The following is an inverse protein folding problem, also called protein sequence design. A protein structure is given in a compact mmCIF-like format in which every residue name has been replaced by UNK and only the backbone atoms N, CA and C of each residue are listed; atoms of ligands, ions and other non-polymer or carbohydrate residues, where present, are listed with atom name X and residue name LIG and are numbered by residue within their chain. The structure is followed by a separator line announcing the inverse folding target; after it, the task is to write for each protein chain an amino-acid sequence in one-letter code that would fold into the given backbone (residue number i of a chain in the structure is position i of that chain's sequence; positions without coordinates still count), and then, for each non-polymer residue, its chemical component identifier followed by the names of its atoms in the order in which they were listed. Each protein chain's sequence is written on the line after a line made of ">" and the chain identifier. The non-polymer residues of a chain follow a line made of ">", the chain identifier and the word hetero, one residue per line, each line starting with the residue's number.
data_IF_608512446270
#
_entry.id   IF_608512446270
#
_cell.length_a   1.000
_cell.length_b   1.000
_cell.length_c   1.000
_cell.angle_alpha   90.00
_cell.angle_beta   90.00
_cell.angle_gamma   90.00
#
_symmetry.space_group_name_H-M   'P 1'
#
loop_
_entity.id
_entity.type
_entity.pdbx_description
1 polymer ?
#
# COMPACT_ATOMS: atom_id res chain seq x y z
N UNK A 1 6.06 -63.50 7.04
CA UNK A 1 5.47 -64.40 7.71
C UNK A 1 6.73 -64.49 8.80
N UNK A 2 5.47 -64.26 10.34
CA UNK A 2 6.57 -64.66 11.46
C UNK A 2 7.51 -63.45 11.77
N UNK A 3 7.09 -62.77 12.66
CA UNK A 3 6.95 -62.65 14.45
C UNK A 3 8.68 -62.70 15.26
N UNK A 4 9.35 -62.46 16.22
CA UNK A 4 8.14 -61.45 17.09
C UNK A 4 9.28 -60.83 17.99
N UNK A 5 9.57 -60.06 18.60
CA UNK A 5 9.86 -59.89 19.81
C UNK A 5 11.37 -59.76 20.64
N UNK A 6 11.92 -58.61 21.26
CA UNK A 6 11.75 -58.66 22.47
C UNK A 6 12.50 -57.12 23.24
N UNK A 7 12.13 -56.85 24.23
CA UNK A 7 12.80 -55.35 24.69
C UNK A 7 13.83 -55.46 25.73
N UNK A 8 14.51 -54.64 25.57
CA UNK A 8 14.68 -53.85 27.09
C UNK A 8 16.04 -52.67 26.84
N UNK A 9 15.81 -51.35 27.08
CA UNK A 9 15.88 -50.53 28.45
C UNK A 9 17.18 -50.44 28.52
N UNK A 10 16.90 -48.56 28.02
CA UNK A 10 18.08 -47.92 29.34
C UNK A 10 18.54 -47.03 29.05
N UNK A 11 18.00 -45.85 29.18
CA UNK A 11 18.69 -44.17 29.64
C UNK A 11 18.63 -43.44 28.23
N UNK A 12 18.27 -42.24 28.21
CA UNK A 12 18.56 -41.06 28.77
C UNK A 12 19.29 -40.46 28.10
N UNK A 13 19.67 -39.51 27.73
CA UNK A 13 19.86 -38.22 27.28
C UNK A 13 19.10 -37.31 26.20
N UNK A 14 18.30 -36.37 26.76
CA UNK A 14 17.47 -35.61 26.14
C UNK A 14 18.61 -34.90 25.59
N UNK A 15 19.01 -34.36 24.73
CA UNK A 15 19.50 -33.76 23.44
C UNK A 15 18.57 -32.66 22.75
N UNK A 16 17.80 -31.83 23.32
CA UNK A 16 17.04 -30.96 23.19
C UNK A 16 17.51 -30.27 22.04
N UNK A 17 17.61 -30.96 20.86
CA UNK A 17 17.80 -29.96 19.72
C UNK A 17 16.43 -28.75 19.29
N UNK A 18 17.32 -27.31 19.99
CA UNK A 18 15.95 -26.15 19.74
C UNK A 18 15.65 -25.94 18.31
N UNK A 19 14.60 -26.03 17.96
CA UNK A 19 13.71 -25.16 17.25
C UNK A 19 14.48 -24.97 15.68
N UNK A 20 14.60 -25.86 15.20
CA UNK A 20 14.40 -25.79 13.96
C UNK A 20 12.53 -25.51 13.68
N UNK A 21 12.04 -24.17 14.01
CA UNK A 21 10.85 -23.69 13.34
C UNK A 21 11.41 -23.70 11.60
N UNK A 22 10.17 -24.21 10.59
CA UNK A 22 10.45 -24.20 9.87
C UNK A 22 10.54 -22.74 9.21
N UNK A 23 11.38 -22.10 8.31
CA UNK A 23 11.39 -20.91 7.69
C UNK A 23 10.01 -20.82 7.31
N UNK A 24 9.00 -20.53 7.68
CA UNK A 24 7.40 -20.08 7.18
C UNK A 24 7.56 -19.22 6.41
N UNK A 25 8.30 -17.95 6.48
CA UNK A 25 8.35 -16.95 5.44
C UNK A 25 9.52 -17.17 4.64
N UNK A 26 9.82 -16.40 3.34
CA UNK A 26 10.87 -16.32 2.56
C UNK A 26 11.19 -14.11 3.06
N UNK A 27 11.13 -14.58 4.08
CA UNK A 27 11.58 -13.27 4.65
C UNK A 27 12.65 -13.40 6.20
N UNK A 28 12.44 -12.35 6.53
CA UNK A 28 13.55 -12.54 7.74
C UNK A 28 12.97 -10.98 9.03
N UNK A 29 12.66 -11.03 10.18
CA UNK A 29 12.74 -9.42 10.92
C UNK A 29 14.12 -8.42 10.95
N UNK A 30 13.44 -7.71 11.31
CA UNK A 30 14.71 -7.04 11.36
C UNK A 30 15.59 -7.05 12.61
N UNK A 31 15.24 -7.62 13.62
CA UNK A 31 16.19 -7.81 14.93
C UNK A 31 17.00 -9.18 14.65
N UNK A 32 16.03 -10.24 13.34
CA UNK A 32 16.74 -11.39 13.71
C UNK A 32 18.03 -11.25 12.34
N UNK A 33 17.65 -10.63 11.74
CA UNK A 33 19.06 -10.17 10.64
C UNK A 33 20.18 -9.36 11.59
N UNK A 34 19.82 -8.54 12.16
CA UNK A 34 20.81 -8.26 12.98
C UNK A 34 21.48 -8.92 13.63
N UNK A 35 21.06 -9.47 14.23
CA UNK A 35 21.66 -10.92 15.39
C UNK A 35 22.45 -11.55 14.34
N UNK A 36 21.75 -12.24 13.04
CA UNK A 36 22.38 -13.15 12.60
C UNK A 36 23.85 -12.34 11.64
N UNK A 37 23.48 -11.06 11.34
CA UNK A 37 24.73 -10.37 10.86
C UNK A 37 26.19 -10.24 11.67
N UNK A 38 25.42 -9.94 13.02
CA UNK A 38 26.41 -10.17 14.49
C UNK A 38 27.17 -10.98 14.45
N UNK A 39 26.75 -11.80 14.25
CA UNK A 39 27.09 -13.35 14.66
C UNK A 39 28.47 -13.87 13.45
N UNK A 40 27.78 -13.21 11.96
CA UNK A 40 28.62 -13.28 10.89
C UNK A 40 29.77 -12.51 11.13
N UNK A 41 29.61 -11.11 11.38
CA UNK A 41 30.96 -10.54 11.88
C UNK A 41 32.10 -10.52 13.14
N UNK A 42 31.08 -11.74 14.04
CA UNK A 42 32.28 -12.20 15.22
C UNK A 42 32.94 -13.45 14.37
N UNK A 43 32.20 -14.36 13.85
CA UNK A 43 33.11 -15.56 12.98
C UNK A 43 33.52 -14.96 12.11
N UNK A 44 33.74 -13.63 11.72
CA UNK A 44 35.26 -12.93 10.76
C UNK A 44 36.14 -12.16 11.40
N UNK A 45 35.89 -11.84 12.30
CA UNK A 45 36.81 -11.21 13.60
C UNK A 45 37.71 -12.39 14.20
N UNK A 46 37.54 -13.91 14.40
CA UNK A 46 37.63 -15.22 14.68
C UNK A 46 38.80 -15.39 13.64
N UNK A 47 38.79 -14.96 12.53
CA UNK A 47 39.47 -15.24 11.38
C UNK A 47 40.59 -14.35 11.32
N UNK A 48 40.01 -13.39 11.94
CA UNK A 48 41.31 -11.66 11.72
C UNK A 48 40.89 -10.93 10.93
N UNK A 49 39.54 -10.94 10.31
CA UNK A 49 38.79 -10.26 9.43
C UNK A 49 38.32 -9.01 10.12
N UNK A 50 38.66 -7.79 9.86
CA UNK A 50 38.09 -6.82 10.57
C UNK A 50 36.63 -6.23 9.99
N UNK A 51 35.02 -5.91 10.16
CA UNK A 51 34.31 -5.06 9.36
C UNK A 51 34.35 -4.07 10.30
N UNK A 52 34.83 -2.86 9.59
CA UNK A 52 34.90 -1.47 9.81
C UNK A 52 33.17 -0.89 9.50
N UNK A 53 32.94 -0.76 10.97
CA UNK A 53 31.48 -0.11 11.29
C UNK A 53 30.62 -1.26 10.74
N UNK A 54 30.50 -2.46 11.55
CA UNK A 54 29.39 -3.51 11.29
C UNK A 54 27.66 -3.05 10.64
N UNK A 55 27.41 -1.88 11.54
CA UNK A 55 25.84 -1.77 11.27
C UNK A 55 25.48 -0.83 9.89
N UNK A 56 26.77 0.11 9.49
CA UNK A 56 27.13 0.62 8.29
C UNK A 56 27.01 -0.27 7.12
N UNK A 57 28.02 -1.52 7.19
CA UNK A 57 28.23 -1.95 6.53
C UNK A 57 26.58 -2.77 6.12
N UNK A 58 25.98 -3.35 6.84
CA UNK A 58 24.32 -4.20 6.94
C UNK A 58 23.78 -2.70 6.27
N UNK A 59 23.58 -2.02 6.36
CA UNK A 59 22.50 -1.16 6.01
C UNK A 59 23.22 -0.43 4.34
N UNK A 60 24.40 0.21 4.43
CA UNK A 60 24.76 -0.29 3.11
C UNK A 60 24.12 -1.33 2.34
N UNK A 61 25.02 -2.99 2.26
CA UNK A 61 24.72 -3.75 1.77
C UNK A 61 22.74 -4.01 2.08
N UNK A 62 21.99 -3.58 2.57
CA UNK A 62 21.04 -3.64 2.68
C UNK A 62 20.18 -2.87 1.10
N UNK A 63 20.43 -1.39 1.42
CA UNK A 63 20.57 -0.45 0.41
C UNK A 63 20.37 -0.74 -0.97
N UNK A 64 21.92 -1.59 -1.01
CA UNK A 64 22.08 -1.93 -2.66
C UNK A 64 20.98 -2.73 -2.98
N UNK A 65 20.91 -3.79 -2.11
CA UNK A 65 20.08 -4.66 -2.29
C UNK A 65 18.29 -4.36 -2.72
N UNK A 66 17.99 -3.69 -2.18
CA UNK A 66 17.21 -2.72 -2.04
C UNK A 66 17.30 -1.90 -3.73
N UNK A 67 18.08 -1.40 -3.66
CA UNK A 67 17.91 -0.43 -5.55
C UNK A 67 18.17 -1.25 -6.36
N UNK A 68 18.58 -3.11 -6.24
CA UNK A 68 18.84 -3.82 -7.08
C UNK A 68 17.40 -4.88 -7.20
N UNK A 69 16.49 -4.42 -6.25
CA UNK A 69 15.26 -5.08 -6.56
C UNK A 69 15.40 -6.67 -5.74
N UNK A 70 16.24 -6.90 -5.42
CA UNK A 70 16.60 -8.24 -4.61
C UNK A 70 15.97 -8.55 -3.54
N UNK A 71 15.68 -7.48 -2.40
CA UNK A 71 14.43 -6.94 -1.38
C UNK A 71 14.11 -6.00 -1.52
N UNK A 72 12.90 -6.16 -0.43
CA UNK A 72 11.93 -5.79 -0.21
C UNK A 72 12.30 -5.05 0.79
N UNK A 73 12.22 -4.09 1.98
CA UNK A 73 12.51 -3.79 3.45
C UNK A 73 11.44 -3.12 3.81
N UNK A 74 10.79 -3.35 4.86
CA UNK A 74 9.51 -2.26 6.02
C UNK A 74 10.76 -2.23 7.09
N UNK A 75 10.07 -1.62 8.00
CA UNK A 75 10.84 -0.78 9.34
C UNK A 75 11.07 -2.48 9.99
N UNK A 76 10.27 -3.33 10.15
CA UNK A 76 10.22 -4.39 11.28
C UNK A 76 10.62 -5.95 10.67
N UNK A 77 10.67 -5.99 8.93
CA UNK A 77 11.21 -7.14 8.02
C UNK A 77 11.36 -6.83 6.49
N UNK A 78 11.90 -7.80 6.63
CA UNK A 78 12.85 -7.74 5.29
C UNK A 78 12.68 -8.94 4.21
N UNK A 79 11.77 -8.71 3.56
CA UNK A 79 11.31 -9.54 2.53
C UNK A 79 12.37 -10.41 1.45
N UNK A 80 12.96 -11.04 1.98
CA UNK A 80 14.13 -11.82 1.12
C UNK A 80 13.91 -12.22 -0.33
N UNK A 81 13.12 -12.82 -0.82
CA UNK A 81 12.81 -13.17 -1.89
C UNK A 81 11.76 -12.69 -2.36
N UNK A 82 11.88 -11.95 -3.98
CA UNK A 82 10.94 -10.71 -4.02
C UNK A 82 10.31 -11.69 -4.87
N UNK A 83 10.60 -12.56 -5.45
CA UNK A 83 9.56 -13.66 -6.93
C UNK A 83 8.52 -13.84 -5.77
N UNK A 84 8.79 -14.83 -4.33
CA UNK A 84 7.65 -14.87 -3.23
C UNK A 84 6.91 -13.64 -3.03
N UNK A 85 7.35 -13.18 -2.80
CA UNK A 85 6.97 -11.79 -2.56
C UNK A 85 5.37 -11.53 -3.53
N UNK A 86 5.83 -11.21 -4.64
CA UNK A 86 5.31 -11.44 -5.50
C UNK A 86 3.81 -12.32 -6.06
N UNK A 87 4.30 -13.56 -5.75
CA UNK A 87 3.60 -14.70 -5.39
C UNK A 87 2.58 -14.49 -4.10
N UNK A 88 2.66 -14.10 -3.10
CA UNK A 88 2.33 -14.08 -2.17
C UNK A 88 0.97 -12.41 -2.24
N UNK A 89 1.24 -11.78 -3.27
CA UNK A 89 0.71 -10.88 -4.08
C UNK A 89 -0.12 -10.50 -4.47
N UNK A 90 -0.09 -11.75 -5.68
CA UNK A 90 -1.08 -12.40 -6.56
C UNK A 90 -2.09 -12.23 -6.51
N UNK A 91 -2.95 -12.56 -5.34
CA UNK A 91 -4.35 -12.56 -5.08
C UNK A 91 -4.90 -11.15 -4.65
N UNK A 92 -4.06 -10.03 -4.64
CA UNK A 92 -4.30 -8.88 -4.71
C UNK A 92 -4.07 -8.06 -6.21
N UNK A 93 -3.33 -8.95 -6.90
CA UNK A 93 -3.04 -8.06 -8.37
C UNK A 93 -3.81 -8.91 -9.48
N UNK A 94 -4.63 -10.38 -8.85
CA UNK A 94 -5.17 -11.17 -10.00
C UNK A 94 -6.55 -10.36 -10.90
N UNK A 95 -6.57 -9.95 -11.47
CA UNK A 95 -8.03 -9.68 -11.99
C UNK A 95 -8.85 -10.63 -12.96
N UNK A 96 -8.39 -11.59 -12.96
CA UNK A 96 -8.45 -13.40 -13.55
C UNK A 96 -9.81 -13.72 -12.44
N UNK A 97 -10.89 -13.51 -12.95
CA UNK A 97 -11.90 -14.74 -12.03
C UNK A 97 -11.68 -15.86 -12.11
N UNK A 98 -11.01 -16.65 -11.09
CA UNK A 98 -10.81 -17.58 -10.41
C UNK A 98 -12.58 -18.18 -10.13
N UNK A 99 -12.89 -19.21 -10.99
CA UNK A 99 -14.03 -19.65 -11.19
C UNK A 99 -14.32 -20.13 -9.25
N UNK A 100 -15.63 -19.86 -9.15
CA UNK A 100 -16.22 -20.78 -7.84
C UNK A 100 -16.25 -22.42 -8.26
N UNK A 101 -15.59 -22.98 -7.57
CA UNK A 101 -16.11 -24.04 -7.68
C UNK A 101 -16.49 -24.52 -6.49
N UNK A 102 -18.07 -25.44 -6.59
CA UNK A 102 -18.08 -25.96 -4.94
C UNK A 102 -18.80 -25.06 -3.65
N UNK A 103 -18.63 -23.87 -4.24
CA UNK A 103 -18.90 -22.51 -2.74
C UNK A 103 -17.35 -22.28 -2.36
N UNK A 104 -16.25 -23.11 -3.05
CA UNK A 104 -14.98 -22.81 -2.65
C UNK A 104 -14.53 -21.73 -3.23
N UNK A 105 -13.73 -20.29 -2.85
CA UNK A 105 -12.58 -19.62 -3.74
C UNK A 105 -11.69 -20.33 -4.02
N UNK A 106 -10.77 -20.55 -4.67
CA UNK A 106 -9.38 -20.49 -4.78
C UNK A 106 -8.89 -19.14 -5.40
N UNK A 107 -7.40 -19.10 -4.76
CA UNK A 107 -7.28 -17.81 -4.88
C UNK A 107 -5.73 -17.97 -5.98
N UNK A 108 -5.47 -19.02 -6.39
CA UNK A 108 -4.03 -19.34 -7.07
C UNK A 108 -3.03 -19.84 -6.04
N UNK A 109 -2.04 -20.42 -6.44
CA UNK A 109 -0.98 -20.81 -6.08
C UNK A 109 -0.38 -20.03 -5.60
N UNK A 110 0.27 -19.61 -4.24
CA UNK A 110 1.52 -19.18 -3.99
C UNK A 110 2.78 -20.13 -4.06
N UNK A 111 2.80 -20.95 -5.32
CA UNK A 111 3.93 -22.36 -4.88
C UNK A 111 3.13 -23.46 -4.53
N UNK A 112 3.68 -23.96 -3.87
CA UNK A 112 3.05 -25.34 -3.36
C UNK A 112 1.43 -25.76 -2.31
N UNK A 113 1.21 -24.11 -1.70
CA UNK A 113 0.48 -24.10 -1.52
C UNK A 113 -0.92 -23.27 -2.42
N UNK A 114 -2.01 -23.96 -2.38
CA UNK A 114 -3.15 -23.44 -3.33
C UNK A 114 -3.94 -22.67 -2.04
N UNK A 115 -4.54 -21.36 -1.76
CA UNK A 115 -4.92 -20.91 -0.39
C UNK A 115 -6.44 -21.22 -1.38
N UNK A 116 -7.24 -21.86 -0.44
CA UNK A 116 -8.54 -21.69 -0.61
C UNK A 116 -9.28 -21.69 0.12
N UNK A 117 -10.66 -20.58 0.03
CA UNK A 117 -11.42 -20.16 1.31
C UNK A 117 -12.30 -20.89 1.41
N UNK A 118 -12.93 -21.48 2.34
CA UNK A 118 -14.03 -22.27 2.86
C UNK A 118 -14.71 -21.18 3.71
N UNK A 119 -14.27 -20.12 4.07
CA UNK A 119 -15.53 -19.37 5.41
C UNK A 119 -16.10 -18.65 4.48
N UNK A 120 -17.50 -18.77 4.79
CA UNK A 120 -18.56 -17.77 4.15
C UNK A 120 -18.02 -16.26 4.07
N UNK A 121 -17.24 -15.58 5.20
CA UNK A 121 -17.12 -14.54 5.84
C UNK A 121 -15.92 -13.93 5.12
N UNK A 122 -15.01 -14.83 4.62
CA UNK A 122 -14.04 -14.68 4.35
C UNK A 122 -14.12 -15.33 2.56
N UNK A 123 -15.03 -15.19 2.16
CA UNK A 123 -15.54 -15.53 0.73
C UNK A 123 -16.24 -13.81 0.57
N UNK A 124 -17.11 -13.78 1.43
CA UNK A 124 -17.76 -12.35 1.16
C UNK A 124 -16.75 -11.05 1.27
N UNK A 125 -15.46 -11.07 2.17
CA UNK A 125 -14.56 -10.42 1.92
C UNK A 125 -14.05 -10.16 0.43
N UNK A 126 -13.48 -11.80 0.11
CA UNK A 126 -13.00 -11.72 -1.27
C UNK A 126 -13.78 -10.71 -1.92
N UNK A 127 -14.92 -11.26 -2.28
CA UNK A 127 -16.06 -10.10 -3.05
C UNK A 127 -16.19 -9.03 -2.82
N UNK A 128 -15.89 -8.89 -1.85
CA UNK A 128 -15.98 -7.24 -1.12
C UNK A 128 -14.40 -6.42 -1.96
N UNK A 129 -13.68 -7.22 -1.68
CA UNK A 129 -11.85 -7.22 -2.48
C UNK A 129 -11.86 -6.92 -4.11
N UNK A 130 -12.84 -7.99 -4.71
CA UNK A 130 -13.04 -7.89 -6.08
C UNK A 130 -13.91 -6.91 -6.73
N UNK A 131 -14.91 -6.42 -5.91
CA UNK A 131 -16.09 -5.46 -7.01
C UNK A 131 -15.83 -4.38 -6.04
N UNK A 132 -15.11 -4.15 -4.96
CA UNK A 132 -14.72 -2.90 -4.65
C UNK A 132 -13.48 -2.18 -4.12
N UNK A 133 -12.50 -3.13 -4.57
CA UNK A 133 -11.19 -2.87 -4.03
C UNK A 133 -10.51 -2.56 -2.59
N UNK A 134 -11.71 -3.61 -1.49
CA UNK A 134 -11.21 -3.09 0.12
C UNK A 134 -11.03 -4.51 0.41
N UNK A 135 -9.65 -4.42 0.82
CA UNK A 135 -9.25 -5.68 1.91
C UNK A 135 -9.51 -5.41 3.29
N UNK A 136 -10.31 -6.62 3.40
CA UNK A 136 -10.57 -6.23 5.36
C UNK A 136 -9.19 -6.88 5.85
N UNK A 137 -8.92 -6.52 7.10
CA UNK A 137 -7.83 -7.25 8.21
C UNK A 137 -8.34 -8.58 7.68
N UNK A 138 -9.26 -8.77 8.04
CA UNK A 138 -10.13 -10.62 8.22
C UNK A 138 -9.36 -11.62 7.15
N UNK A 139 -9.55 -11.36 5.61
CA UNK A 139 -8.96 -11.89 4.44
C UNK A 139 -8.00 -12.10 4.70
N UNK A 140 -7.06 -10.60 5.07
CA UNK A 140 -5.45 -10.38 5.17
C UNK A 140 -5.14 -11.74 5.60
N UNK A 141 -5.44 -12.01 7.10
CA UNK A 141 -4.97 -12.68 7.94
C UNK A 141 -5.25 -14.69 7.04
N UNK A 142 -6.44 -14.33 6.28
CA UNK A 142 -6.52 -16.14 5.77
C UNK A 142 -5.55 -15.97 4.44
N UNK A 143 -5.47 -15.00 3.99
CA UNK A 143 -4.29 -15.19 2.39
C UNK A 143 -2.92 -14.93 3.17
N UNK A 144 -2.36 -14.43 3.79
CA UNK A 144 -0.89 -14.38 4.37
C UNK A 144 -1.36 -14.57 6.36
N UNK A 145 -1.78 -16.33 5.99
CA UNK A 145 -1.53 -16.94 7.77
C UNK A 145 -0.02 -17.04 8.56
N UNK A 146 -0.23 -17.35 9.57
CA UNK A 146 0.90 -17.64 10.61
C UNK A 146 1.19 -16.08 10.84
N UNK A 147 0.70 -14.99 11.07
CA UNK A 147 0.88 -13.63 11.42
C UNK A 147 1.86 -12.59 10.36
N UNK A 148 2.21 -13.77 8.70
CA UNK A 148 2.47 -12.82 7.59
C UNK A 148 1.75 -11.33 7.11
N UNK A 149 0.60 -11.55 7.55
CA UNK A 149 -0.47 -10.28 7.21
C UNK A 149 0.19 -9.07 7.97
N UNK A 150 0.88 -9.51 9.30
CA UNK A 150 0.91 -8.05 10.21
C UNK A 150 2.40 -7.79 9.58
N UNK A 151 3.29 -7.94 8.61
CA UNK A 151 4.11 -7.73 7.94
C UNK A 151 4.24 -6.97 6.50
N UNK A 152 2.72 -7.65 6.07
CA UNK A 152 2.45 -7.74 4.50
C UNK A 152 2.03 -6.30 4.82
N UNK A 153 0.56 -5.86 5.64
CA UNK A 153 0.40 -4.84 5.83
C UNK A 153 0.10 -3.16 5.65
N UNK A 154 1.44 -3.70 6.95
CA UNK A 154 2.08 -2.39 6.68
C UNK A 154 2.95 -1.93 5.50
N UNK A 155 3.80 -2.65 5.27
CA UNK A 155 4.26 -2.70 4.10
C UNK A 155 3.76 -2.64 2.74
N UNK A 156 1.98 -2.63 2.24
CA UNK A 156 1.49 -2.32 1.50
C UNK A 156 1.51 -0.93 1.66
N UNK A 157 1.05 -0.62 2.90
CA UNK A 157 0.64 0.76 2.82
C UNK A 157 1.63 1.91 3.12
N UNK A 158 3.08 1.39 3.63
CA UNK A 158 4.14 2.30 3.10
C UNK A 158 4.81 2.26 1.65
N UNK A 159 4.10 1.25 0.98
CA UNK A 159 4.71 1.53 -0.81
C UNK A 159 3.82 2.33 -1.11
N UNK A 160 2.52 2.77 -0.66
CA UNK A 160 1.16 3.07 -0.86
C UNK A 160 0.45 2.22 -1.70
N UNK A 161 0.09 1.29 -1.57
CA UNK A 161 -0.56 0.21 -2.55
C UNK A 161 -1.84 -0.17 -1.36
N UNK A 162 -1.99 0.24 -0.55
CA UNK A 162 -3.56 0.20 0.05
C UNK A 162 -3.61 1.76 1.41
N UNK A 163 -4.84 1.74 1.76
CA UNK A 163 -4.93 3.09 2.51
C UNK A 163 -6.41 2.58 3.23
N UNK A 164 -6.19 3.13 4.35
CA UNK A 164 -7.33 2.95 5.47
C UNK A 164 -8.71 3.92 4.53
N UNK A 165 -9.57 2.95 4.64
CA UNK A 165 -10.85 3.82 4.46
C UNK A 165 -11.32 4.16 5.31
N UNK A 166 -12.31 5.28 5.21
CA UNK A 166 -12.69 6.25 6.16
C UNK A 166 -14.06 5.67 6.91
N UNK A 167 -14.35 5.47 8.29
CA UNK A 167 -15.36 4.89 8.84
C UNK A 167 -16.01 3.77 8.07
N UNK A 168 -14.98 2.76 8.12
CA UNK A 168 -15.40 1.75 7.69
C UNK A 168 -15.33 0.45 8.85
N UNK A 169 -16.51 0.03 8.80
CA UNK A 169 -16.73 -0.83 10.32
C UNK A 169 -16.02 -1.98 9.98
N UNK A 170 -15.33 -2.26 9.25
CA UNK A 170 -14.59 -3.34 9.20
C UNK A 170 -13.01 -3.36 9.21
N UNK A 171 -13.13 -1.77 9.15
CA UNK A 171 -11.42 -1.58 9.32
C UNK A 171 -10.53 -1.75 7.61
N UNK A 172 -11.41 -1.63 6.90
CA UNK A 172 -11.17 -2.37 5.22
C UNK A 172 -9.80 -1.25 4.67
N UNK A 173 -9.37 -1.51 4.02
CA UNK A 173 -7.99 -0.87 3.53
C UNK A 173 -8.42 -0.91 2.03
N UNK A 174 -8.88 0.26 1.13
CA UNK A 174 -8.71 -0.01 -0.44
C UNK A 174 -7.06 -0.08 -1.08
N UNK A 175 -7.62 -1.24 -2.06
CA UNK A 175 -6.32 -1.51 -2.79
C UNK A 175 -6.21 -0.57 -4.38
N UNK A 176 -5.97 0.09 -4.35
CA UNK A 176 -6.09 0.89 -5.97
C UNK A 176 -5.69 0.23 -7.34
N UNK A 177 -4.73 -0.84 -7.29
CA UNK A 177 -4.81 -1.61 -8.11
C UNK A 177 -5.95 -2.54 -8.21
N UNK A 178 -6.67 -2.39 -7.63
CA UNK A 178 -8.06 -3.55 -7.85
C UNK A 178 -9.12 -2.64 -8.30
N UNK A 179 -8.75 -1.45 -8.77
CA UNK A 179 -9.86 -0.72 -8.71
C UNK A 179 -10.34 -0.32 -10.44
N UNK A 180 -11.63 0.03 -10.37
CA UNK A 180 -11.76 0.62 -12.51
C UNK A 180 -10.73 1.76 -12.34
N UNK A 181 -10.57 2.25 -13.66
CA UNK A 181 -10.38 3.20 -14.31
C UNK A 181 -11.25 4.45 -14.06
N UNK A 182 -12.62 4.04 -14.52
CA UNK A 182 -13.65 5.02 -14.19
C UNK A 182 -14.34 4.87 -12.99
N UNK A 183 -14.57 5.96 -13.10
CA UNK A 183 -15.46 6.40 -11.89
C UNK A 183 -16.97 5.44 -11.81
N UNK A 184 -16.91 4.65 -11.03
CA UNK A 184 -17.99 3.63 -10.12
C UNK A 184 -19.36 4.92 -10.05
N UNK A 185 -20.53 4.41 -10.32
CA UNK A 185 -21.67 5.68 -10.31
C UNK A 185 -22.13 5.67 -8.44
N UNK A 186 -21.68 4.37 -7.68
CA UNK A 186 -21.84 4.64 -6.25
C UNK A 186 -20.82 6.17 -6.00
N UNK A 187 -19.72 6.14 -6.64
CA UNK A 187 -18.48 7.53 -5.97
C UNK A 187 -19.39 8.74 -7.04
N UNK A 188 -19.66 8.54 -8.49
CA UNK A 188 -20.21 9.40 -9.19
C UNK A 188 -21.47 10.21 -8.34
N UNK A 189 -22.43 9.33 -7.33
CA UNK A 189 -23.65 10.16 -6.93
C UNK A 189 -23.27 10.50 -5.48
N UNK A 190 -21.78 10.45 -4.58
CA UNK A 190 -21.29 11.00 -3.77
C UNK A 190 -21.00 11.96 -4.63
N UNK A 191 -20.11 12.23 -5.30
CA UNK A 191 -19.16 13.63 -5.94
C UNK A 191 -20.40 14.36 -6.41
N UNK A 192 -21.09 14.03 -6.80
CA UNK A 192 -22.45 14.98 -7.67
C UNK A 192 -23.20 15.77 -6.41
N UNK A 193 -23.34 14.97 -5.28
CA UNK A 193 -24.05 15.68 -4.27
C UNK A 193 -22.97 16.80 -3.67
N UNK A 194 -21.68 16.52 -3.46
CA UNK A 194 -20.56 17.05 -2.82
C UNK A 194 -20.50 18.24 -4.03
N UNK A 195 -20.27 18.14 -5.08
CA UNK A 195 -19.85 19.26 -6.32
C UNK A 195 -21.47 20.52 -6.16
N UNK A 196 -22.74 19.72 -5.65
CA UNK A 196 -23.81 20.77 -6.23
C UNK A 196 -23.78 21.85 -4.37
N UNK A 197 -23.02 21.68 -3.64
CA UNK A 197 -22.88 21.97 -2.39
C UNK A 197 -21.88 23.07 -1.91
N UNK A 198 -20.52 22.33 -3.16
CA UNK A 198 -18.88 23.22 -2.64
C UNK A 198 -18.94 23.89 -4.52
N UNK A 199 -17.92 25.01 -4.11
CA UNK A 199 -17.62 25.86 -5.74
C UNK A 199 -15.64 25.60 -4.97
N UNK A 200 -14.87 25.14 -5.79
CA UNK A 200 -13.47 24.68 -5.53
C UNK A 200 -12.93 26.49 -5.49
N UNK A 201 -11.85 26.36 -4.51
CA UNK A 201 -11.38 27.84 -4.38
C UNK A 201 -10.14 27.81 -5.23
N UNK A 202 -9.61 26.68 -5.24
CA UNK A 202 -8.08 26.76 -6.18
C UNK A 202 -8.58 25.43 -7.00
N UNK A 203 -8.09 25.32 -8.49
CA UNK A 203 -8.12 24.33 -9.55
C UNK A 203 -6.46 24.46 -10.10
N UNK A 204 -6.08 23.29 -10.08
CA UNK A 204 -4.67 22.93 -10.75
C UNK A 204 -4.57 21.87 -11.31
N UNK A 205 -4.14 21.67 -12.69
CA UNK A 205 -3.74 20.86 -13.69
C UNK A 205 -2.73 20.56 -14.08
N UNK A 206 -2.00 19.35 -14.17
CA UNK A 206 -0.66 18.91 -14.62
C UNK A 206 -1.02 18.02 -15.88
N UNK A 207 -0.99 18.77 -16.97
CA UNK A 207 -1.15 17.61 -18.17
C UNK A 207 -0.08 17.10 -18.57
N UNK A 208 0.34 15.66 -18.65
CA UNK A 208 1.27 14.81 -19.32
C UNK A 208 1.18 14.38 -20.68
N UNK A 209 2.22 14.88 -21.29
CA UNK A 209 2.23 15.09 -22.81
C UNK A 209 2.39 13.47 -23.76
N UNK A 210 2.53 12.53 -23.05
CA UNK A 210 2.54 11.53 -23.62
C UNK A 210 1.53 10.14 -22.87
N UNK A 211 1.04 10.63 -22.12
CA UNK A 211 0.41 9.90 -20.72
C UNK A 211 1.06 9.38 -19.63
N UNK A 212 0.64 8.50 -18.89
CA UNK A 212 1.06 8.63 -17.80
C UNK A 212 1.70 6.92 -17.61
N UNK A 213 2.50 6.02 -16.88
CA UNK A 213 3.23 4.73 -17.36
C UNK A 213 1.74 4.61 -15.85
N UNK A 214 2.05 2.93 -16.36
CA UNK A 214 0.95 2.38 -15.45
C UNK A 214 1.67 2.82 -13.83
N UNK A 215 1.04 2.85 -12.73
CA UNK A 215 1.12 2.97 -11.52
C UNK A 215 1.75 4.31 -10.96
N UNK A 216 2.06 5.30 -11.99
CA UNK A 216 2.51 7.07 -11.76
C UNK A 216 1.44 7.53 -11.03
N UNK A 217 0.05 7.83 -11.44
CA UNK A 217 -0.72 8.72 -11.00
C UNK A 217 -1.64 7.93 -9.89
N UNK A 218 -1.56 6.12 -9.45
CA UNK A 218 -1.78 5.32 -8.37
C UNK A 218 -0.50 6.19 -7.48
N UNK A 219 0.17 6.39 -7.19
CA UNK A 219 1.37 6.89 -6.71
C UNK A 219 0.55 7.89 -6.08
N UNK A 220 0.78 9.41 -7.44
CA UNK A 220 0.03 10.76 -6.75
C UNK A 220 -1.12 10.63 -5.68
N UNK A 221 -2.00 9.70 -6.20
CA UNK A 221 -2.97 9.72 -5.84
C UNK A 221 -3.02 9.74 -3.83
N UNK A 222 -2.41 7.96 -4.19
CA UNK A 222 -1.77 7.51 -2.57
C UNK A 222 -1.41 8.67 -2.18
N UNK A 223 -0.18 9.35 -2.49
CA UNK A 223 0.28 10.59 -1.62
C UNK A 223 0.15 11.35 -0.85
N UNK A 224 -1.32 11.69 -1.96
CA UNK A 224 -2.48 13.07 -1.41
C UNK A 224 -3.47 11.89 -0.36
N UNK A 225 -3.72 10.57 -0.15
CA UNK A 225 -4.64 10.12 1.44
C UNK A 225 -4.13 10.58 2.30
N UNK A 226 -2.54 10.87 2.47
CA UNK A 226 -1.88 11.46 3.90
C UNK A 226 -2.63 12.97 4.41
N UNK A 227 -3.04 13.20 3.53
CA UNK A 227 -3.45 14.60 3.76
C UNK A 227 -4.75 14.62 4.44
N UNK A 228 -5.31 13.67 4.90
CA UNK A 228 -6.73 13.91 5.70
C UNK A 228 -7.31 11.88 5.65
N UNK A 229 -8.83 12.64 6.09
CA UNK A 229 -9.78 11.25 5.51
C UNK A 229 -10.07 11.45 4.21
N UNK A 230 -9.92 9.75 3.87
CA UNK A 230 -10.51 9.20 2.34
C UNK A 230 -12.20 8.59 2.69
N UNK A 231 -12.60 9.66 2.25
CA UNK A 231 -14.29 9.03 2.01
C UNK A 231 -14.31 8.32 0.60
N UNK A 232 -13.79 8.93 -0.82
CA UNK A 232 -14.13 7.67 -1.93
C UNK A 232 -12.81 7.86 -2.24
N UNK A 233 -12.92 6.67 -3.52
CA UNK A 233 -11.76 6.70 -4.03
C UNK A 233 -12.10 5.69 -5.46
N UNK A 234 -11.35 5.68 -6.43
CA UNK A 234 -11.63 5.21 -7.61
C UNK A 234 -9.91 4.81 -8.40
N UNK A 235 -9.61 4.15 -9.35
CA UNK A 235 -8.56 4.02 -9.44
C UNK A 235 -7.89 5.51 -10.23
N UNK A 236 -8.47 6.32 -10.92
CA UNK A 236 -8.27 7.56 -11.15
C UNK A 236 -8.14 8.80 -10.36
N UNK A 237 -8.79 8.29 -9.33
CA UNK A 237 -8.97 9.76 -8.69
C UNK A 237 -9.46 9.22 -7.10
N UNK A 238 -9.29 10.40 -5.83
CA UNK A 238 -10.03 10.38 -5.04
C UNK A 238 -10.20 11.69 -4.24
N UNK A 239 -11.52 11.54 -3.35
CA UNK A 239 -11.83 12.78 -2.63
C UNK A 239 -11.57 12.32 -1.35
N UNK A 240 -10.74 13.73 -0.73
CA UNK A 240 -9.67 13.73 0.66
C UNK A 240 -10.44 15.19 1.13
N UNK A 241 -10.39 14.31 2.49
CA UNK A 241 -10.86 15.81 3.36
C UNK A 241 -10.30 16.09 4.83
N UNK A 242 -9.67 17.26 5.41
CA UNK A 242 -9.30 16.89 6.67
C UNK A 242 -10.68 16.74 7.53
N UNK A 243 -10.19 15.92 8.42
CA UNK A 243 -10.82 15.45 9.70
C UNK A 243 -11.55 16.52 10.59
N UNK A 244 -12.88 16.72 10.40
CA UNK A 244 -13.51 17.60 11.47
C UNK A 244 -13.02 16.45 12.68
N UNK A 245 -12.03 17.61 13.27
CA UNK A 245 -11.50 16.32 15.10
C UNK A 245 -12.55 16.81 15.77
N UNK A 246 -12.56 15.76 16.91
CA UNK A 246 -12.58 15.72 18.20
C UNK A 246 -13.72 16.45 18.76
N UNK A 247 -14.77 15.53 19.63
CA UNK A 247 -15.74 16.16 20.44
C UNK A 247 -15.04 16.95 21.57
N UNK A 248 -13.66 17.16 21.82
CA UNK A 248 -12.81 18.16 22.42
C UNK A 248 -12.82 19.28 22.02
N UNK A 249 -14.11 20.68 21.51
CA UNK A 249 -13.75 21.32 20.90
C UNK A 249 -12.16 22.37 21.10
N UNK A 250 -12.20 22.62 20.02
CA UNK A 250 -11.31 24.65 19.66
C UNK A 250 -11.11 24.62 18.25
N UNK A 251 -11.95 25.81 18.34
CA UNK A 251 -12.51 26.41 17.06
C UNK A 251 -11.56 27.14 16.41
N UNK A 252 -11.26 26.82 15.56
CA UNK A 252 -10.63 27.68 14.38
C UNK A 252 -10.75 26.66 13.02
N UNK A 253 -12.00 27.01 12.57
CA UNK A 253 -12.62 26.26 10.92
C UNK A 253 -11.57 26.53 10.06
N UNK A 254 -10.15 26.93 10.10
CA UNK A 254 -9.23 27.92 9.56
C UNK A 254 -8.80 26.42 8.84
N UNK A 255 -8.60 25.05 8.78
CA UNK A 255 -8.20 23.93 8.79
C UNK A 255 -8.73 23.05 8.15
N UNK A 256 -10.14 23.01 7.48
CA UNK A 256 -11.00 22.57 6.81
C UNK A 256 -10.90 22.62 4.94
N UNK A 257 -10.69 21.74 4.65
CA UNK A 257 -10.43 21.38 3.44
C UNK A 257 -11.41 20.68 3.06
N UNK A 258 -11.29 20.39 1.21
CA UNK A 258 -11.34 19.30 0.75
C UNK A 258 -10.63 19.29 -0.71
N UNK A 259 -9.99 18.30 -1.20
CA UNK A 259 -9.54 17.85 -2.34
C UNK A 259 -9.90 17.23 -2.86
N UNK A 260 -9.98 17.09 -4.38
CA UNK A 260 -10.59 15.95 -5.55
C UNK A 260 -9.15 15.60 -6.47
N UNK A 261 -8.58 14.88 -6.22
CA UNK A 261 -7.73 14.35 -7.28
C UNK A 261 -7.95 13.71 -8.05
N UNK A 262 -8.06 14.26 -9.55
CA UNK A 262 -8.55 13.16 -10.70
C UNK A 262 -7.64 12.84 -11.71
N UNK A 263 -7.10 11.90 -12.68
CA UNK A 263 -6.64 11.85 -13.49
C UNK A 263 -7.50 11.55 -14.91
N UNK A 264 -7.60 11.87 -16.24
CA UNK A 264 -8.62 11.73 -17.33
C UNK A 264 -6.91 11.23 -18.12
N UNK A 265 -7.96 10.20 -18.76
CA UNK A 265 -6.37 9.57 -19.68
C UNK A 265 -6.96 10.04 -21.28
N UNK A 266 -8.33 10.55 -21.50
CA UNK A 266 -8.46 11.08 -22.52
C UNK A 266 -7.54 12.41 -22.81
N UNK A 267 -7.42 12.98 -21.78
CA UNK A 267 -7.00 14.87 -21.71
C UNK A 267 -5.74 14.47 -21.34
N UNK A 268 -5.43 13.43 -20.91
CA UNK A 268 -3.41 13.14 -20.34
C UNK A 268 -3.14 14.34 -19.34
N UNK A 269 -4.83 14.31 -18.48
CA UNK A 269 -4.65 15.42 -17.08
C UNK A 269 -4.90 15.31 -16.03
N UNK A 270 -3.67 15.46 -14.84
CA UNK A 270 -4.37 14.89 -13.51
C UNK A 270 -5.02 16.36 -12.88
N UNK A 271 -6.33 16.37 -12.71
CA UNK A 271 -6.30 17.75 -11.89
C UNK A 271 -6.48 17.78 -10.83
N UNK A 272 -6.37 18.80 -9.54
CA UNK A 272 -6.87 18.79 -8.79
C UNK A 272 -7.70 20.08 -8.10
N UNK A 273 -9.11 20.00 -7.61
CA UNK A 273 -9.92 20.60 -6.89
C UNK A 273 -9.51 20.82 -5.55
N UNK A 274 -9.67 21.81 -5.18
CA UNK A 274 -9.27 22.49 -3.55
C UNK A 274 -10.37 23.36 -3.40
N UNK A 275 -11.29 22.65 -2.23
CA UNK A 275 -12.71 23.57 -1.36
C UNK A 275 -11.95 23.47 0.25
N UNK A 276 -12.84 24.52 0.70
CA UNK A 276 -12.02 25.43 1.52
C UNK A 276 -12.13 26.91 1.36
N UNK A 277 -11.56 27.86 2.34
CA UNK A 277 -11.49 29.34 2.49
C UNK A 277 -10.36 29.72 1.97
N UNK A 278 -10.64 30.31 0.67
CA UNK A 278 -8.90 30.71 -0.45
C UNK A 278 -7.89 31.76 0.78
N UNK A 279 -8.80 32.16 1.73
CA UNK A 279 -8.38 33.07 2.53
C UNK A 279 -7.43 32.47 3.81
N UNK A 280 -7.86 31.31 3.76
CA UNK A 280 -6.86 30.81 5.04
C UNK A 280 -5.57 29.95 4.35
N UNK A 281 -5.03 29.27 5.14
CA UNK A 281 -3.44 28.40 4.62
C UNK A 281 -4.19 26.86 4.06
N UNK A 282 -5.20 26.51 4.43
CA UNK A 282 -5.54 25.25 4.45
C UNK A 282 -5.62 24.70 2.58
N UNK A 283 -6.14 25.83 2.10
CA UNK A 283 -6.25 25.03 0.26
C UNK A 283 -4.94 25.06 -0.13
N UNK A 284 -3.91 26.63 0.28
CA UNK A 284 -2.59 26.43 -0.23
C UNK A 284 -1.95 25.65 0.11
N UNK A 285 -1.77 25.01 1.38
CA UNK A 285 -1.14 23.79 2.17
C UNK A 285 -1.36 22.29 1.04
N UNK A 286 -2.82 22.11 0.76
CA UNK A 286 -3.01 21.13 0.28
C UNK A 286 -2.84 21.28 -0.91
N UNK A 287 -2.77 22.05 -1.98
CA UNK A 287 -2.31 22.31 -3.03
C UNK A 287 -0.62 22.44 -3.48
N UNK A 288 -0.73 22.67 -2.33
CA UNK A 288 1.29 22.42 -2.27
C UNK A 288 1.83 21.03 -2.14
N UNK A 289 1.14 20.67 -1.50
CA UNK A 289 1.29 18.83 -0.92
C UNK A 289 1.06 18.27 -2.30
N UNK A 290 -0.05 18.45 -3.00
CA UNK A 290 -0.53 17.84 -4.51
C UNK A 290 0.52 18.09 -5.21
N UNK A 291 1.08 18.88 -5.67
CA UNK A 291 2.36 19.76 -6.58
C UNK A 291 3.12 18.52 -6.05
N UNK A 292 4.04 18.77 -4.75
CA UNK A 292 4.70 17.80 -4.35
C UNK A 292 4.73 16.86 -4.73
N UNK A 293 3.87 15.73 -4.32
CA UNK A 293 3.41 14.37 -5.03
C UNK A 293 3.47 14.66 -6.11
N UNK A 294 3.27 15.48 -7.27
CA UNK A 294 3.80 15.51 -8.34
C UNK A 294 4.65 15.35 -8.89
N UNK A 295 5.51 16.33 -8.25
CA UNK A 295 6.66 16.00 -8.29
C UNK A 295 7.77 15.16 -8.04
N UNK A 296 7.51 14.64 -6.91
CA UNK A 296 7.94 13.18 -6.48
C UNK A 296 7.54 12.16 -7.98
N UNK A 297 6.36 11.71 -8.15
CA UNK A 297 5.85 10.68 -9.16
C UNK A 297 7.13 11.27 -10.25
N UNK A 298 6.95 12.65 -11.13
CA UNK A 298 7.90 12.87 -12.32
C UNK A 298 9.45 12.53 -11.64
N UNK A 299 9.75 12.54 -10.33
CA UNK A 299 11.68 12.11 -10.19
C UNK A 299 11.56 10.68 -10.17
N UNK A 300 10.39 9.64 -10.00
CA UNK A 300 10.41 8.03 -10.03
C UNK A 300 10.40 7.65 -11.87
N UNK A 301 9.65 8.92 -12.79
CA UNK A 301 9.41 8.46 -13.77
C UNK A 301 10.52 9.41 -15.10
N UNK A 302 11.47 9.46 -14.89
CA UNK A 302 12.87 9.93 -15.90
C UNK A 302 12.16 10.27 -16.99
N UNK A 303 11.93 11.38 -17.46
CA UNK A 303 11.40 11.40 -18.99
C UNK A 303 10.43 11.83 -19.29
N UNK A 304 9.33 11.59 -18.45
CA UNK A 304 7.94 12.17 -17.68
C UNK A 304 8.28 13.72 -18.14
N UNK A 305 7.25 13.93 -18.92
CA UNK A 305 6.95 15.37 -19.11
C UNK A 305 5.82 15.99 -18.87
N UNK A 306 5.52 17.51 -18.25
CA UNK A 306 4.85 17.52 -17.57
C UNK A 306 4.11 19.20 -17.14
N UNK A 307 3.32 19.49 -17.62
CA UNK A 307 2.61 21.09 -17.85
C UNK A 307 2.03 21.48 -17.20
N UNK A 308 2.14 22.35 -15.66
CA UNK A 308 1.05 22.60 -14.61
C UNK A 308 0.59 23.98 -14.98
N UNK A 309 -1.05 23.84 -14.77
CA UNK A 309 -1.64 25.29 -14.68
C UNK A 309 -2.17 25.64 -13.30
N UNK A 310 -2.49 26.97 -13.14
CA UNK A 310 -3.47 27.05 -12.00
C UNK A 310 -4.53 28.04 -12.02
N UNK A 311 -5.11 28.01 -11.88
CA UNK A 311 -6.43 28.70 -12.11
C UNK A 311 -7.22 28.56 -10.68
N UNK A 312 -7.58 30.06 -10.38
CA UNK A 312 -8.38 30.16 -9.23
C UNK A 312 -9.89 31.02 -9.92
N UNK A 313 -10.95 30.35 -9.40
CA UNK A 313 -12.58 30.47 -9.84
C UNK A 313 -13.10 31.62 -9.78
N UNK A 314 -12.12 32.61 -8.89
CA UNK A 314 -12.53 33.99 -8.73
C UNK A 314 -12.46 34.09 -9.71
N UNK A 315 -11.01 34.00 -10.56
CA UNK A 315 -10.22 35.70 -11.06
C UNK A 315 -10.87 35.08 -13.02
N UNK A 316 -12.29 34.00 -13.22
CA UNK A 316 -12.25 33.56 -13.97
C UNK A 316 -12.07 34.22 -15.54
N UNK A 317 -11.10 33.51 -16.43
CA UNK A 317 -10.99 33.73 -17.83
C UNK A 317 -10.70 35.37 -18.12
N UNK A 318 -9.88 35.73 -17.50
CA UNK A 318 -9.27 37.09 -17.98
C UNK A 318 -7.95 37.07 -18.35
N UNK A 319 -7.27 36.99 -19.53
CA UNK A 319 -6.19 36.86 -20.36
C UNK A 319 -5.30 36.73 -19.56
N UNK A 320 -4.01 36.49 -19.76
CA UNK A 320 -2.51 35.82 -19.94
C UNK A 320 -2.26 35.38 -21.16
N UNK A 321 -2.54 36.07 -22.12
CA UNK A 321 -1.76 35.70 -23.51
C UNK A 321 -0.31 36.14 -23.30
#
# INVERSE_FOLDING_TARGET
>A
MVAQSAASHGGGETAKTAGAEAQVYAGITAEDLRTKWQEAVEKLAKRKITVVNPDNALEGALSIREFDGSVVRHETFVFLDVVWLAKILKPLLNHKDEETFEGLVKLGGTGDMCLTLEDPLDIISWFRLKREGVLEPRLARTMWSNGLSEYVLPTLTTLGLAFPLEADPAGGLVVLLRLTPGRPERVGKVMDTFYLDQTPALNASWKMFLGVPPGAIEKVLTRCCSLGGVTVFWRSGVLVHSALRDEDGDEDGSDIFAVVLEYSSSDNELTAQVFGDISTQAPWTVLSYAASAVRLMLMDFPGLRSRGSLKCPQHGYTACS
#
